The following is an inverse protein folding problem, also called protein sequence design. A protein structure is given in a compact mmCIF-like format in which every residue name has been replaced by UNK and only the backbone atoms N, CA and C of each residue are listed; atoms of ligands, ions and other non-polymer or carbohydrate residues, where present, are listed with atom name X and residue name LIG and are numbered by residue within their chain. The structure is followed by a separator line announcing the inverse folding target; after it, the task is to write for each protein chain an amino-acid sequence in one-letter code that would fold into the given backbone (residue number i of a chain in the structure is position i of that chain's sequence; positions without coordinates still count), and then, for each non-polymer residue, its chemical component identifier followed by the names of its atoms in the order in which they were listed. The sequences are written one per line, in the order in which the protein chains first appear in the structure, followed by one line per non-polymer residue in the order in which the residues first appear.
data_IF_128219878561
#
_entry.id   IF_128219878561
#
_cell.length_a   1.000
_cell.length_b   1.000
_cell.length_c   1.000
_cell.angle_alpha   90.00
_cell.angle_beta   90.00
_cell.angle_gamma   90.00
#
_symmetry.space_group_name_H-M   'P 1'
#
loop_
_entity.id
_entity.type
_entity.pdbx_description
1 polymer ?
#
# COMPACT_ATOMS: atom_id res chain seq x y z
N UNK A 1 8.12 39.87 2.17
CA UNK A 1 7.41 38.03 2.33
C UNK A 1 8.42 37.43 0.90
N UNK A 2 9.47 38.05 0.45
CA UNK A 2 10.76 37.28 -0.63
C UNK A 2 11.50 36.40 0.28
N UNK A 3 12.01 36.67 1.46
CA UNK A 3 12.99 36.16 2.00
C UNK A 3 12.69 35.25 2.79
N UNK A 4 10.96 34.64 3.21
CA UNK A 4 10.70 33.71 3.14
C UNK A 4 10.44 32.21 2.37
N UNK A 5 10.38 33.05 1.22
CA UNK A 5 9.89 31.54 0.47
C UNK A 5 11.76 31.63 -0.29
N UNK A 6 12.35 32.74 -0.15
CA UNK A 6 14.45 31.70 -0.03
C UNK A 6 14.58 30.88 0.33
N UNK A 7 14.34 31.16 2.23
CA UNK A 7 14.66 30.72 2.98
C UNK A 7 14.20 28.95 3.08
N UNK A 8 12.41 28.95 2.63
CA UNK A 8 12.06 27.59 2.79
C UNK A 8 12.60 26.95 1.58
N UNK A 9 13.09 27.81 0.26
CA UNK A 9 13.70 26.75 -0.94
C UNK A 9 15.09 26.05 -0.80
N UNK A 10 15.58 26.99 -0.04
CA UNK A 10 17.48 26.51 0.48
C UNK A 10 17.16 24.79 1.34
N UNK A 11 16.28 25.24 2.36
CA UNK A 11 15.90 24.52 3.78
C UNK A 11 15.72 22.95 3.00
N UNK A 12 14.29 22.67 2.13
CA UNK A 12 13.79 21.84 0.90
C UNK A 12 15.26 21.54 0.39
N UNK A 13 16.16 21.88 -0.11
CA UNK A 13 17.28 21.41 -0.89
C UNK A 13 18.38 21.00 -0.43
N UNK A 14 18.94 21.88 1.03
CA UNK A 14 19.63 21.65 1.97
C UNK A 14 19.67 20.13 2.78
N UNK A 15 18.03 19.64 2.83
CA UNK A 15 17.28 18.46 3.98
C UNK A 15 17.83 17.37 3.35
N UNK A 16 18.24 16.59 4.81
CA UNK A 16 18.17 15.03 3.61
C UNK A 16 17.21 14.39 3.73
N UNK A 17 17.39 13.67 2.13
CA UNK A 17 15.74 12.75 1.93
C UNK A 17 16.36 11.65 1.98
N UNK A 18 15.72 10.72 2.82
CA UNK A 18 15.33 8.82 3.07
C UNK A 18 15.22 8.19 2.03
N UNK A 19 14.84 8.83 0.84
CA UNK A 19 15.09 7.97 -0.33
C UNK A 19 15.93 8.23 -1.43
N UNK A 20 16.42 9.24 -1.21
CA UNK A 20 17.92 9.53 -2.10
C UNK A 20 19.37 8.90 -1.34
N UNK A 21 19.05 9.38 0.47
CA UNK A 21 20.00 9.09 1.34
C UNK A 21 21.13 10.48 1.48
N UNK A 22 20.54 11.44 1.07
CA UNK A 22 21.38 12.47 0.75
C UNK A 22 20.37 13.70 0.52
N UNK A 23 20.72 15.17 0.29
CA UNK A 23 20.33 16.05 0.47
C UNK A 23 19.77 16.51 -1.58
N UNK A 24 18.87 16.81 -1.88
CA UNK A 24 18.06 17.09 -3.55
C UNK A 24 19.54 17.97 -4.06
N UNK A 25 20.08 18.66 -3.34
CA UNK A 25 21.15 19.47 -4.21
C UNK A 25 22.31 18.59 -4.55
N UNK A 26 22.69 17.70 -3.14
CA UNK A 26 23.75 16.55 -3.28
C UNK A 26 23.89 15.81 -4.63
N UNK A 27 22.30 15.53 -4.58
CA UNK A 27 22.37 14.48 -5.80
C UNK A 27 22.07 15.36 -7.24
N UNK A 28 21.61 16.47 -7.28
CA UNK A 28 21.54 17.04 -8.40
C UNK A 28 22.31 17.76 -8.94
N UNK A 29 23.73 18.30 -8.21
CA UNK A 29 25.26 19.20 -8.67
C UNK A 29 26.15 18.65 -7.79
N UNK A 30 26.47 17.32 -7.60
CA UNK A 30 27.30 16.73 -7.09
C UNK A 30 28.20 17.30 -5.43
N UNK A 31 27.55 18.36 -4.91
CA UNK A 31 28.58 19.00 -4.01
C UNK A 31 27.47 19.55 -2.96
N UNK A 32 27.56 19.82 -1.68
CA UNK A 32 26.43 20.41 -0.55
C UNK A 32 26.29 21.50 -0.45
N UNK A 33 24.72 22.00 -0.29
CA UNK A 33 24.77 23.24 -0.17
C UNK A 33 24.99 23.86 1.31
N UNK A 34 25.67 23.58 2.49
CA UNK A 34 26.00 23.88 3.48
C UNK A 34 27.39 23.58 3.32
N UNK A 35 28.11 22.70 3.25
CA UNK A 35 29.37 22.62 3.41
C UNK A 35 30.11 22.91 1.73
N UNK A 36 31.22 22.26 1.06
CA UNK A 36 31.87 22.71 0.34
C UNK A 36 32.58 21.25 0.33
N UNK A 37 31.99 20.57 -0.21
CA UNK A 37 32.16 18.66 0.07
C UNK A 37 31.45 18.03 -1.28
N UNK A 38 32.81 17.49 -1.93
CA UNK A 38 32.13 16.82 -3.19
C UNK A 38 31.31 15.45 -3.31
N UNK A 39 30.60 15.13 -3.99
CA UNK A 39 29.42 14.05 -3.59
C UNK A 39 29.37 13.62 -5.14
N UNK A 40 29.73 12.45 -4.95
CA UNK A 40 29.11 11.06 -5.99
C UNK A 40 27.80 10.33 -5.65
N UNK A 41 26.66 10.58 -6.54
CA UNK A 41 25.61 9.26 -6.01
C UNK A 41 26.15 8.75 -6.99
N UNK A 42 25.62 7.51 -6.68
CA UNK A 42 25.04 6.01 -7.24
C UNK A 42 23.63 5.90 -7.24
N UNK A 43 23.37 6.15 -8.67
CA UNK A 43 21.89 6.21 -9.19
C UNK A 43 21.35 4.60 -9.50
N UNK A 44 21.84 3.84 -9.41
CA UNK A 44 22.05 2.64 -9.92
C UNK A 44 21.26 1.91 -8.73
N UNK A 45 22.16 1.91 -7.65
CA UNK A 45 22.06 1.51 -5.91
C UNK A 45 20.31 2.40 -6.00
N UNK A 46 20.19 3.84 -5.62
CA UNK A 46 19.40 4.48 -4.81
C UNK A 46 17.86 4.06 -5.95
N UNK A 47 18.44 3.85 -7.75
CA UNK A 47 17.14 3.34 -8.26
C UNK A 47 16.93 2.07 -7.44
N UNK A 48 17.75 0.93 -7.23
CA UNK A 48 16.87 -0.55 -6.91
C UNK A 48 16.42 -0.69 -5.49
N UNK A 49 17.37 0.30 -4.51
CA UNK A 49 16.22 0.70 -3.01
C UNK A 49 14.46 0.98 -3.40
N UNK A 50 14.85 1.90 -4.40
CA UNK A 50 13.44 2.57 -4.70
C UNK A 50 12.68 1.51 -5.18
N UNK A 51 12.50 1.03 -6.29
CA UNK A 51 12.14 0.04 -6.69
C UNK A 51 11.76 -0.98 -5.64
N UNK A 52 12.21 -2.07 -4.35
CA UNK A 52 12.50 -2.66 -3.79
C UNK A 52 11.49 -1.89 -2.78
N UNK A 53 11.46 -0.83 -2.72
CA UNK A 53 10.60 -0.38 -1.66
C UNK A 53 9.50 0.10 -2.27
N UNK A 54 9.21 0.33 -3.70
CA UNK A 54 8.03 0.31 -3.84
C UNK A 54 6.98 -0.97 -4.26
N UNK A 55 7.69 -2.00 -4.43
CA UNK A 55 7.35 -3.61 -4.68
C UNK A 55 6.78 -4.18 -3.00
N UNK A 56 7.42 -3.44 -2.27
CA UNK A 56 7.25 -4.07 -0.56
C UNK A 56 5.94 -3.58 -0.65
N UNK A 57 6.12 -1.73 -0.74
CA UNK A 57 4.46 -1.09 -0.42
C UNK A 57 3.08 -1.56 -1.24
N UNK A 58 3.82 -1.85 -3.07
CA UNK A 58 2.58 -2.48 -3.70
C UNK A 58 1.96 -4.18 -3.23
N UNK A 59 3.10 -4.93 -2.47
CA UNK A 59 2.64 -5.94 -2.42
C UNK A 59 1.38 -5.70 -0.95
N UNK A 60 2.13 -4.92 -0.02
CA UNK A 60 1.11 -4.60 1.07
C UNK A 60 0.03 -3.90 1.07
N UNK A 61 -0.10 -3.14 0.02
CA UNK A 61 -1.28 -2.02 -0.72
C UNK A 61 -2.20 -3.23 -1.43
N UNK A 62 -1.59 -4.24 -2.31
CA UNK A 62 -2.67 -5.07 -2.72
C UNK A 62 -3.10 -6.72 -1.75
N UNK A 63 -2.18 -6.37 -1.05
CA UNK A 63 -2.44 -7.71 0.23
C UNK A 63 -4.05 -7.39 0.88
N UNK A 64 -4.64 -6.39 1.00
CA UNK A 64 -5.35 -5.34 1.62
C UNK A 64 -6.67 -5.10 0.57
N UNK A 65 -6.46 -6.12 -0.94
CA UNK A 65 -7.60 -5.89 -1.94
C UNK A 65 -7.97 -7.17 -2.15
N UNK A 66 -9.41 -7.07 -1.95
CA UNK A 66 -10.28 -8.21 -2.36
C UNK A 66 -10.09 -8.18 -4.11
N UNK A 67 -9.37 -10.05 -3.92
CA UNK A 67 -9.00 -10.69 -5.36
C UNK A 67 -10.35 -10.74 -5.73
N UNK A 68 -10.53 -10.15 -7.60
CA UNK A 68 -11.95 -9.61 -8.51
C UNK A 68 -11.60 -9.64 -9.86
N UNK A 69 -12.33 -10.37 -10.49
CA UNK A 69 -12.03 -10.74 -11.93
C UNK A 69 -13.31 -9.49 -12.58
N UNK A 70 -12.83 -7.96 -12.59
CA UNK A 70 -13.87 -7.65 -13.43
C UNK A 70 -14.01 -7.49 -15.02
N UNK A 71 -15.18 -8.17 -15.29
CA UNK A 71 -15.55 -7.97 -17.18
C UNK A 71 -16.31 -7.00 -17.62
N UNK A 72 -16.56 -6.59 -18.42
CA UNK A 72 -17.16 -5.87 -19.36
C UNK A 72 -19.08 -6.37 -18.72
N UNK A 73 -19.47 -5.21 -18.67
CA UNK A 73 -21.04 -5.55 -18.05
C UNK A 73 -21.42 -5.55 -16.86
N UNK A 74 -20.20 -6.06 -15.66
CA UNK A 74 -20.01 -5.77 -14.56
C UNK A 74 -20.12 -4.63 -13.57
N UNK A 75 -20.97 -4.82 -12.62
CA UNK A 75 -21.22 -3.62 -11.70
C UNK A 75 -20.30 -3.22 -10.99
N UNK A 76 -19.73 -1.71 -10.56
CA UNK A 76 -18.45 -1.40 -10.06
C UNK A 76 -19.12 -0.17 -9.08
N UNK A 77 -18.62 -0.45 -7.87
CA UNK A 77 -18.48 0.89 -7.00
C UNK A 77 -17.63 1.82 -7.01
N UNK A 78 -17.75 2.94 -7.37
CA UNK A 78 -17.06 4.25 -7.06
C UNK A 78 -17.41 5.46 -6.49
N UNK A 79 -18.60 5.41 -6.97
CA UNK A 79 -19.58 6.07 -6.16
C UNK A 79 -21.30 6.14 -6.24
N UNK A 80 -21.42 5.44 -6.28
CA UNK A 80 -22.85 4.46 -6.86
C UNK A 80 -22.42 3.24 -8.02
N UNK A 81 -23.57 2.67 -7.90
CA UNK A 81 -23.13 0.85 -8.67
C UNK A 81 -22.96 1.92 -10.65
N UNK A 82 -21.99 1.59 -11.06
CA UNK A 82 -21.55 1.84 -12.50
C UNK A 82 -21.58 0.46 -12.94
N UNK A 83 -22.25 0.49 -14.93
CA UNK A 83 -21.60 -0.51 -15.30
C UNK A 83 -20.08 -0.33 -15.85
N UNK A 84 -19.78 -1.62 -16.12
CA UNK A 84 -18.02 -1.53 -16.55
C UNK A 84 -18.72 -1.59 -17.97
N UNK A 85 -18.22 -0.48 -19.50
CA UNK A 85 -17.92 -1.07 -20.37
C UNK A 85 -17.05 -1.75 -20.83
N UNK A 86 -15.53 -1.24 -20.14
CA UNK A 86 -14.47 -1.67 -21.29
C UNK A 86 -13.34 -1.68 -19.68
N UNK A 87 -12.29 -3.24 -19.80
CA UNK A 87 -11.63 -3.14 -19.14
C UNK A 87 -10.03 -3.35 -20.03
N UNK A 88 -9.44 -2.55 -19.20
CA UNK A 88 -8.51 -2.37 -20.07
C UNK A 88 -7.24 -3.06 -19.55
N UNK A 89 -6.10 -3.21 -20.59
CA UNK A 89 -4.65 -4.37 -19.73
C UNK A 89 -4.18 -3.76 -18.89
N UNK A 90 -4.01 -2.21 -18.85
CA UNK A 90 -3.27 -1.72 -17.79
C UNK A 90 -3.89 -1.38 -16.33
N UNK A 91 -5.13 -2.28 -16.16
CA UNK A 91 -5.90 -2.19 -14.61
C UNK A 91 -6.53 -1.09 -14.53
N UNK A 92 -7.23 -0.38 -15.74
CA UNK A 92 -8.07 0.65 -16.04
C UNK A 92 -9.41 -0.02 -16.53
N UNK A 93 -10.53 0.47 -15.43
CA UNK A 93 -12.09 0.32 -16.48
C UNK A 93 -12.73 2.28 -16.57
N UNK A 94 -13.32 1.55 -17.40
CA UNK A 94 -14.13 2.36 -18.44
C UNK A 94 -15.34 1.95 -17.28
N UNK A 95 -15.62 3.43 -17.02
CA UNK A 95 -17.50 3.01 -16.10
C UNK A 95 -18.17 4.11 -16.91
N UNK A 96 -19.39 3.53 -16.88
CA UNK A 96 -20.77 4.25 -18.04
C UNK A 96 -21.10 4.79 -16.62
N UNK A 97 -21.56 6.45 -15.93
CA UNK A 97 -22.02 6.86 -15.36
C UNK A 97 -23.79 7.07 -15.41
N UNK A 98 -23.81 7.11 -17.01
CA UNK A 98 -24.98 7.68 -17.92
C UNK A 98 -25.16 8.72 -18.74
N UNK A 99 -24.34 10.24 -17.70
CA UNK A 99 -24.32 10.83 -18.58
C UNK A 99 -22.70 11.12 -19.41
N UNK A 100 -21.82 10.34 -18.29
CA UNK A 100 -20.15 10.26 -19.57
C UNK A 100 -19.57 9.14 -18.79
N UNK A 101 -18.49 9.02 -19.44
CA UNK A 101 -17.51 7.56 -20.03
C UNK A 101 -16.45 8.10 -18.46
N UNK A 102 -16.15 7.51 -17.74
CA UNK A 102 -14.89 7.54 -16.62
C UNK A 102 -14.07 6.77 -16.81
N UNK A 103 -12.82 7.25 -17.56
CA UNK A 103 -11.38 6.10 -17.00
C UNK A 103 -11.34 6.14 -15.55
N UNK A 104 -11.27 4.66 -15.11
CA UNK A 104 -10.72 4.75 -13.34
C UNK A 104 -9.66 3.17 -13.43
N UNK A 105 -8.61 3.90 -12.68
CA UNK A 105 -7.82 2.54 -12.28
C UNK A 105 -8.94 1.68 -11.49
N UNK A 106 -8.50 0.57 -11.71
CA UNK A 106 -9.61 -0.92 -10.79
C UNK A 106 -9.39 -0.41 -9.17
N UNK A 107 -8.19 0.38 -9.14
CA UNK A 107 -7.62 0.72 -7.72
C UNK A 107 -8.39 1.24 -7.13
N UNK A 108 -9.38 1.95 -7.57
CA UNK A 108 -10.33 3.16 -6.77
C UNK A 108 -11.90 1.99 -6.65
N UNK A 109 -12.10 1.21 -7.30
CA UNK A 109 -13.25 0.18 -7.71
C UNK A 109 -13.50 -0.67 -6.29
N UNK A 110 -14.17 -0.41 -6.03
CA UNK A 110 -14.85 -1.96 -4.66
C UNK A 110 -15.99 -2.97 -5.30
N UNK A 111 -15.81 -4.14 -5.84
CA UNK A 111 -16.70 -5.07 -6.44
C UNK A 111 -18.09 -5.17 -6.36
N UNK A 112 -18.84 -4.90 -6.75
CA UNK A 112 -20.27 -5.45 -6.38
C UNK A 112 -20.90 -6.77 -7.19
N UNK A 113 -21.38 -7.90 -6.26
CA UNK A 113 -22.34 -8.77 -6.77
C UNK A 113 -23.59 -8.55 -6.92
N UNK A 114 -24.16 -8.25 -7.59
CA UNK A 114 -25.80 -8.85 -7.90
C UNK A 114 -25.59 -10.46 -7.85
N UNK A 115 -26.24 -10.99 -7.12
CA UNK A 115 -26.72 -12.10 -6.42
C UNK A 115 -28.76 -12.12 -7.27
N UNK A 116 -28.78 -12.84 -7.71
CA UNK A 116 -29.80 -13.59 -8.63
C UNK A 116 -31.06 -13.50 -7.73
N UNK A 117 -31.64 -13.05 -7.57
CA UNK A 117 -33.00 -13.01 -6.57
C UNK A 117 -33.24 -11.74 -5.64
N UNK A 118 -32.74 -10.16 -6.10
CA UNK A 118 -33.35 -9.28 -5.41
C UNK A 118 -31.75 -8.41 -3.91
N UNK A 119 -31.37 -9.47 -4.01
CA UNK A 119 -30.68 -9.10 -2.64
C UNK A 119 -28.75 -8.23 -3.02
N UNK A 120 -28.74 -7.53 -2.85
CA UNK A 120 -27.42 -7.68 -3.39
C UNK A 120 -26.06 -7.00 -2.21
N UNK A 121 -25.24 -7.94 -2.47
CA UNK A 121 -24.13 -7.91 -1.86
C UNK A 121 -22.77 -7.52 -1.94
N UNK A 122 -22.21 -6.41 -1.20
CA UNK A 122 -21.01 -5.96 -1.75
C UNK A 122 -20.01 -7.37 -1.57
N UNK A 123 -18.50 -7.09 -2.25
CA UNK A 123 -17.78 -8.11 -2.08
C UNK A 123 -17.16 -7.90 -0.97
N UNK A 124 -17.26 -8.46 0.35
CA UNK A 124 -17.27 -8.42 1.55
C UNK A 124 -15.53 -8.14 1.68
N UNK A 125 -15.26 -6.97 2.05
CA UNK A 125 -13.93 -6.58 2.79
C UNK A 125 -13.40 -7.90 3.74
N UNK A 126 -13.68 -9.32 3.52
CA UNK A 126 -13.02 -10.24 4.10
C UNK A 126 -12.31 -9.82 5.68
N UNK A 127 -11.92 -9.35 6.35
CA UNK A 127 -10.93 -9.09 7.14
C UNK A 127 -10.31 -10.53 7.47
N UNK A 128 -8.99 -10.64 6.70
CA UNK A 128 -7.99 -11.39 7.04
C UNK A 128 -7.41 -11.34 8.46
N UNK A 129 -8.17 -12.44 9.06
CA UNK A 129 -7.21 -12.19 10.31
C UNK A 129 -5.83 -11.83 10.31
N UNK A 130 -5.52 -10.98 11.15
CA UNK A 130 -3.52 -10.63 10.75
C UNK A 130 -3.00 -11.62 11.37
N UNK A 131 -2.06 -11.82 10.36
CA UNK A 131 -1.15 -13.20 10.16
C UNK A 131 -0.24 -13.10 11.91
N UNK A 132 -0.27 -11.71 12.80
CA UNK A 132 0.55 -11.59 13.57
C UNK A 132 -0.82 -12.02 14.85
N UNK A 133 -2.29 -12.10 14.50
CA UNK A 133 -2.77 -12.65 15.74
C UNK A 133 -2.67 -14.16 15.75
N UNK A 134 -2.91 -14.57 14.61
CA UNK A 134 -2.31 -16.09 14.55
C UNK A 134 -1.23 -16.84 15.06
N UNK A 135 0.08 -16.18 15.36
CA UNK A 135 1.29 -16.36 15.94
C UNK A 135 0.87 -16.06 17.63
N UNK A 136 0.57 -15.23 17.84
CA UNK A 136 0.14 -14.42 19.40
C UNK A 136 -0.89 -15.65 20.03
N UNK A 137 -1.81 -16.60 19.40
CA UNK A 137 -2.55 -17.65 19.97
C UNK A 137 -1.99 -18.82 20.18
N UNK A 138 -0.83 -19.29 19.41
CA UNK A 138 0.07 -20.13 19.26
C UNK A 138 0.56 -20.02 20.50
N UNK A 139 1.46 -18.80 20.46
CA UNK A 139 2.66 -18.50 21.84
C UNK A 139 1.60 -18.27 23.22
N UNK A 140 0.57 -18.18 23.20
CA UNK A 140 0.17 -18.15 23.97
C UNK A 140 -0.67 -19.54 24.82
N UNK A 141 -0.81 -20.26 24.07
CA UNK A 141 -1.83 -21.56 23.80
C UNK A 141 -0.57 -22.75 24.57
N UNK A 142 0.58 -22.20 24.04
CA UNK A 142 1.87 -23.24 24.25
C UNK A 142 2.27 -22.86 26.03
N UNK A 143 2.63 -21.44 26.08
CA UNK A 143 2.55 -21.09 27.12
C UNK A 143 1.93 -21.79 28.64
N UNK A 144 0.57 -21.58 28.34
CA UNK A 144 -0.38 -22.27 29.31
C UNK A 144 -0.07 -23.67 29.52
N UNK A 145 -0.04 -24.79 28.14
CA UNK A 145 0.23 -25.91 28.39
C UNK A 145 1.39 -26.37 29.05
N UNK A 146 2.56 -25.92 29.13
CA UNK A 146 3.97 -25.72 29.82
C UNK A 146 4.04 -25.64 30.90
N UNK A 147 3.49 -24.29 31.59
CA UNK A 147 2.66 -24.18 32.78
C UNK A 147 1.70 -25.35 33.76
N UNK A 148 0.82 -25.72 32.72
CA UNK A 148 -0.11 -26.89 33.45
C UNK A 148 0.67 -28.02 33.67
N UNK A 149 1.59 -28.54 33.14
CA UNK A 149 2.46 -29.98 32.84
C UNK A 149 3.41 -29.55 33.46
N UNK A 150 3.85 -28.66 33.78
CA UNK A 150 5.04 -28.27 35.15
C UNK A 150 4.45 -28.41 36.92
N UNK A 151 3.26 -28.20 36.76
CA UNK A 151 2.26 -27.91 37.77
C UNK A 151 1.58 -29.40 38.37
N UNK A 152 1.38 -30.08 37.29
CA UNK A 152 0.98 -31.73 37.39
C UNK A 152 2.23 -32.38 37.65
N UNK A 153 3.06 -32.06 37.42
CA UNK A 153 4.48 -32.90 37.82
C UNK A 153 4.90 -32.93 39.51
N UNK A 154 4.44 -31.68 39.73
CA UNK A 154 4.85 -31.10 41.59
C UNK A 154 3.52 -31.87 42.57
N UNK A 155 2.70 -32.50 41.99
CA UNK A 155 1.32 -32.82 42.52
C UNK A 155 1.51 -34.60 43.15
N UNK A 156 2.41 -34.98 42.42
CA UNK A 156 3.17 -36.63 42.52
C UNK A 156 4.19 -36.72 43.19
N UNK A 157 4.79 -35.60 44.05
CA UNK A 157 5.70 -36.14 44.82
C UNK A 157 5.80 -35.29 46.42
#
# INVERSE_FOLDING_TARGET
MTSFLHNVTFALRASHHSMLGRSPAQAAFGRDMMVDIEHVTDWAERHACKVKQIQQNNHRENAKRVPWDYRPDSISLLRGPYQIQAVRDNGTLVLDKGSDLETVSMRRVIPYKVQGGGECEFAALRRKKTRGQMYARIQATAYVRRIAGHMATRKQR
#
